data_IF_622670752454
#
_entry.id   IF_622670752454
#
_cell.length_a   1.000
_cell.length_b   1.000
_cell.length_c   1.000
_cell.angle_alpha   90.00
_cell.angle_beta   90.00
_cell.angle_gamma   90.00
#
_symmetry.space_group_name_H-M   'P 1'
#
loop_
_entity.id
_entity.type
_entity.pdbx_description
1 polymer ?
#
# COMPACT_ATOMS: atom_id res chain seq x y z
N UNK A 1 10.78 -5.53 -26.63
CA UNK A 1 10.82 -6.77 -25.45
C UNK A 1 9.83 -7.09 -25.35
N UNK A 2 9.61 -9.02 -25.65
CA UNK A 2 8.30 -9.44 -24.60
C UNK A 2 8.03 -9.24 -23.31
N UNK A 3 7.19 -8.14 -22.77
CA UNK A 3 7.06 -7.97 -21.66
C UNK A 3 6.33 -9.70 -21.42
N UNK A 4 6.83 -10.31 -20.17
CA UNK A 4 6.26 -11.55 -19.60
C UNK A 4 5.35 -11.30 -18.77
N UNK A 5 4.35 -11.17 -19.85
CA UNK A 5 2.62 -11.14 -18.92
C UNK A 5 2.62 -11.91 -18.43
N UNK A 6 1.67 -11.88 -17.58
CA UNK A 6 1.10 -12.60 -16.66
C UNK A 6 1.19 -13.83 -15.72
N UNK A 7 2.79 -13.81 -15.55
CA UNK A 7 3.05 -15.14 -14.19
C UNK A 7 3.62 -14.27 -13.10
N UNK A 8 2.88 -13.66 -12.61
CA UNK A 8 2.70 -12.78 -11.14
C UNK A 8 2.31 -13.47 -10.16
N UNK A 9 3.17 -14.34 -9.28
CA UNK A 9 2.44 -15.03 -8.00
C UNK A 9 2.36 -14.64 -7.19
N UNK A 10 2.01 -13.00 -7.15
CA UNK A 10 1.17 -12.29 -6.05
C UNK A 10 0.30 -11.61 -6.83
N UNK A 11 -0.09 -11.88 -8.26
CA UNK A 11 -1.66 -11.37 -8.93
C UNK A 11 -2.77 -11.30 -8.18
N UNK A 12 -3.17 -12.34 -7.39
CA UNK A 12 -3.61 -12.79 -6.67
C UNK A 12 -3.72 -12.53 -5.30
N UNK A 13 -2.74 -11.99 -4.73
CA UNK A 13 -2.63 -11.29 -3.89
C UNK A 13 -2.84 -9.49 -3.29
N UNK A 14 -3.25 -9.28 -4.26
CA UNK A 14 -3.90 -7.88 -4.14
C UNK A 14 -4.24 -7.43 -2.64
N UNK A 15 -3.85 -6.13 -2.37
CA UNK A 15 -4.86 -5.69 -1.22
C UNK A 15 -5.98 -5.00 -1.82
N UNK A 16 -7.10 -5.66 -1.11
CA UNK A 16 -8.42 -5.14 -1.11
C UNK A 16 -9.08 -4.00 -0.15
N UNK A 17 -9.24 -2.90 -0.66
CA UNK A 17 -10.07 -1.93 0.61
C UNK A 17 -10.97 -2.29 1.11
N UNK A 18 -10.93 -2.69 2.40
CA UNK A 18 -11.98 -3.33 3.10
C UNK A 18 -13.13 -2.06 3.50
N UNK A 19 -14.24 -2.64 3.86
CA UNK A 19 -15.12 -1.48 4.25
C UNK A 19 -15.40 -0.34 5.07
N UNK A 20 -15.29 0.89 4.70
CA UNK A 20 -15.19 2.08 5.86
C UNK A 20 -16.11 1.51 6.90
N UNK A 21 -15.53 1.39 8.37
CA UNK A 21 -16.29 0.67 9.56
C UNK A 21 -16.44 2.12 10.17
N UNK A 22 -15.96 3.36 10.11
CA UNK A 22 -15.75 4.18 11.17
C UNK A 22 -16.93 5.81 10.25
N UNK A 23 -17.51 5.43 9.66
CA UNK A 23 -18.85 6.00 9.04
C UNK A 23 -20.09 6.24 10.21
N UNK A 24 -20.35 7.51 10.57
CA UNK A 24 -21.49 7.50 10.90
C UNK A 24 -21.06 6.77 12.87
N UNK A 25 -19.71 6.37 13.22
CA UNK A 25 -19.63 5.90 14.11
C UNK A 25 -18.98 6.97 15.21
N UNK A 26 -19.88 7.03 16.33
CA UNK A 26 -18.96 7.79 17.63
C UNK A 26 -17.94 7.62 18.10
N UNK A 27 -17.02 8.44 18.57
CA UNK A 27 -15.73 8.51 19.03
C UNK A 27 -15.33 7.20 19.65
N UNK A 28 -16.45 7.31 21.21
CA UNK A 28 -16.44 6.43 21.87
C UNK A 28 -16.58 4.65 21.50
N UNK A 29 -17.54 4.67 20.13
CA UNK A 29 -17.42 3.23 20.09
C UNK A 29 -15.94 2.58 18.95
N UNK A 30 -15.14 3.59 18.92
CA UNK A 30 -13.78 3.14 17.79
C UNK A 30 -12.99 2.18 18.86
N UNK A 31 -12.29 1.43 17.63
CA UNK A 31 -11.10 0.47 19.01
C UNK A 31 -10.34 1.24 19.24
N UNK A 32 -9.72 0.18 19.94
CA UNK A 32 -8.53 1.20 21.16
C UNK A 32 -7.34 1.85 20.34
N UNK A 33 -6.98 1.36 19.31
CA UNK A 33 -5.74 1.98 18.47
C UNK A 33 -6.02 3.24 17.27
N UNK A 34 -7.33 3.02 17.37
CA UNK A 34 -8.24 4.39 16.17
C UNK A 34 -8.23 5.42 17.34
N UNK A 35 -8.75 4.79 18.40
CA UNK A 35 -8.75 6.21 19.38
C UNK A 35 -7.28 6.75 20.10
N UNK A 36 -6.48 5.74 20.00
CA UNK A 36 -5.29 6.23 20.38
C UNK A 36 -4.93 7.00 19.24
N UNK A 37 -4.78 6.98 18.05
CA UNK A 37 -4.41 7.78 16.56
C UNK A 37 -5.18 9.27 16.86
N UNK A 38 -6.22 9.03 16.62
CA UNK A 38 -7.02 10.53 16.47
C UNK A 38 -6.85 11.22 17.92
N UNK A 39 -6.75 10.85 19.18
CA UNK A 39 -6.44 11.73 20.09
C UNK A 39 -5.01 12.24 20.29
N UNK A 40 -3.93 11.34 19.81
CA UNK A 40 -2.59 11.48 19.45
C UNK A 40 -1.98 12.77 18.39
N UNK A 41 -3.38 12.83 17.52
CA UNK A 41 -3.60 13.58 16.42
C UNK A 41 -4.02 15.36 17.14
N UNK A 42 -4.73 15.00 17.69
CA UNK A 42 -5.55 15.91 18.36
C UNK A 42 -5.01 16.80 19.34
N UNK A 43 -3.76 15.72 20.26
CA UNK A 43 -3.26 16.28 21.58
C UNK A 43 -1.69 17.34 20.30
N UNK A 44 -0.99 16.70 19.40
CA UNK A 44 -0.49 17.46 18.76
C UNK A 44 -0.90 18.82 17.67
N UNK A 45 -2.29 18.48 17.18
CA UNK A 45 -2.33 19.60 16.54
C UNK A 45 -3.80 19.73 17.20
N UNK A 46 -4.37 20.54 18.34
CA UNK A 46 -5.73 20.97 18.40
C UNK A 46 -6.53 21.80 17.18
N UNK A 47 -6.04 22.10 16.74
CA UNK A 47 -6.92 22.75 15.23
C UNK A 47 -6.81 22.32 13.96
N UNK A 48 -6.50 20.81 14.00
CA UNK A 48 -6.62 20.06 12.95
C UNK A 48 -8.00 19.44 13.27
N UNK A 49 -8.98 19.43 13.97
CA UNK A 49 -10.35 19.06 14.34
C UNK A 49 -10.98 20.28 13.47
N UNK A 50 -10.79 21.27 13.44
CA UNK A 50 -11.42 22.96 12.76
C UNK A 50 -10.77 23.20 11.07
N UNK A 51 -10.02 22.69 10.56
CA UNK A 51 -9.09 23.27 9.57
C UNK A 51 -9.05 22.13 8.58
N UNK A 52 -9.81 21.79 7.37
CA UNK A 52 -9.54 20.37 6.63
C UNK A 52 -8.36 20.65 5.94
N UNK A 53 -8.05 21.95 5.63
CA UNK A 53 -6.59 22.06 4.77
C UNK A 53 -4.87 21.28 5.80
N UNK A 54 -5.47 21.58 6.93
CA UNK A 54 -4.38 20.32 8.22
C UNK A 54 -4.67 19.23 7.84
N UNK A 55 -5.93 18.81 7.84
CA UNK A 55 -6.26 17.16 7.82
C UNK A 55 -5.76 16.65 6.16
N UNK A 56 -5.81 17.52 5.00
CA UNK A 56 -5.19 17.31 3.87
C UNK A 56 -3.65 16.90 3.81
N UNK A 57 -3.19 17.85 4.80
CA UNK A 57 -1.49 18.04 4.46
C UNK A 57 -0.91 16.92 5.70
N UNK A 58 -1.87 16.42 6.62
CA UNK A 58 -1.71 15.18 7.34
C UNK A 58 -1.76 13.53 6.69
N UNK A 59 -2.89 14.00 5.10
CA UNK A 59 -2.57 12.67 4.61
C UNK A 59 -1.89 12.59 3.37
N UNK A 60 -1.30 13.63 3.15
CA UNK A 60 -0.24 13.66 1.75
C UNK A 60 1.21 13.40 2.60
N UNK A 61 1.80 13.91 3.92
CA UNK A 61 2.64 13.23 4.94
C UNK A 61 2.37 11.73 5.37
N UNK A 62 1.32 11.13 5.10
CA UNK A 62 0.98 9.64 5.50
C UNK A 62 1.33 8.66 3.77
N UNK A 63 1.25 10.01 2.85
CA UNK A 63 1.15 9.05 1.67
C UNK A 63 2.34 8.94 1.42
N UNK A 64 3.57 9.81 1.89
CA UNK A 64 4.78 10.47 1.63
C UNK A 64 5.35 9.39 2.51
N UNK A 65 5.06 8.69 3.74
CA UNK A 65 5.63 8.14 4.62
C UNK A 65 5.24 6.40 4.16
N UNK A 66 4.01 6.12 3.51
CA UNK A 66 3.88 5.03 3.27
C UNK A 66 4.70 4.47 1.80
N UNK A 67 4.77 5.73 0.95
CA UNK A 67 5.65 5.28 -0.50
C UNK A 67 7.08 5.15 0.27
N UNK A 68 7.70 6.21 1.17
CA UNK A 68 9.02 5.45 1.40
C UNK A 68 9.24 3.89 1.93
N UNK A 69 7.95 3.46 2.98
CA UNK A 69 8.01 2.20 3.83
C UNK A 69 7.98 0.83 2.95
N UNK A 70 7.26 1.63 1.50
CA UNK A 70 6.92 0.35 0.83
C UNK A 70 8.05 0.48 0.11
N UNK A 71 9.04 1.45 -0.40
CA UNK A 71 10.26 1.51 -1.43
C UNK A 71 10.98 0.79 -0.18
N UNK A 72 11.57 0.95 0.98
CA UNK A 72 12.22 0.64 1.55
C UNK A 72 11.92 -0.99 1.76
N UNK A 73 10.75 -1.43 1.91
CA UNK A 73 10.30 -3.00 1.55
C UNK A 73 10.83 -3.95 0.19
N UNK A 74 10.84 -3.03 -0.71
CA UNK A 74 11.40 -3.78 -2.03
C UNK A 74 13.15 -3.52 -1.97
N UNK A 75 13.23 -2.46 -1.25
CA UNK A 75 14.75 -2.79 -1.49
C UNK A 75 15.66 -3.98 -0.52
N UNK A 76 14.29 -3.61 0.67
CA UNK A 76 14.88 -5.27 1.49
C UNK A 76 14.47 -6.57 0.63
N UNK A 77 13.37 -6.79 0.12
CA UNK A 77 13.23 -7.95 -0.49
C UNK A 77 14.73 -8.02 -1.42
N UNK A 78 14.88 -7.37 -2.42
CA UNK A 78 15.96 -6.91 -3.12
C UNK A 78 17.62 -7.77 -2.74
N UNK A 79 18.11 -7.73 -1.58
CA UNK A 79 18.44 -7.29 -0.97
C UNK A 79 18.82 -9.37 -0.93
N UNK A 80 17.77 -9.69 -0.01
CA UNK A 80 17.15 -10.77 0.41
C UNK A 80 17.11 -11.75 -0.83
N UNK A 81 16.69 -11.32 -2.08
CA UNK A 81 16.81 -12.16 -2.99
C UNK A 81 18.57 -12.79 -3.67
N UNK A 82 18.89 -11.29 -3.59
CA UNK A 82 20.61 -11.18 -4.10
C UNK A 82 21.28 -12.36 -3.10
N UNK A 83 20.97 -12.90 -1.62
CA UNK A 83 21.67 -13.81 -1.26
C UNK A 83 21.20 -15.03 -1.25
N UNK A 84 20.06 -15.44 -2.17
CA UNK A 84 19.69 -16.43 -2.90
C UNK A 84 20.45 -16.88 -4.03
N UNK A 85 21.10 -18.27 -3.79
CA UNK A 85 21.50 -19.32 -4.82
C UNK A 85 20.52 -19.48 -5.74
N UNK A 86 20.23 -18.90 -6.64
CA UNK A 86 19.36 -19.15 -8.29
C UNK A 86 19.97 -19.24 -9.22
N UNK A 87 19.88 -20.22 -9.75
CA UNK A 87 20.14 -20.69 -11.23
C UNK A 87 19.77 -19.45 -11.96
N UNK A 88 20.50 -18.45 -12.87
CA UNK A 88 20.01 -17.61 -14.08
C UNK A 88 19.09 -18.34 -14.52
N UNK A 89 17.69 -17.50 -15.53
CA UNK A 89 17.11 -17.83 -16.87
C UNK A 89 18.51 -17.76 -17.69
N UNK A 90 18.49 -18.80 -18.16
CA UNK A 90 19.35 -18.89 -19.84
C UNK A 90 18.24 -19.26 -20.83
N UNK A 91 17.88 -18.01 -21.77
CA UNK A 91 17.52 -18.67 -22.72
C UNK A 91 17.68 -19.63 -24.07
N UNK A 92 17.07 -20.82 -24.35
CA UNK A 92 17.17 -22.00 -25.09
C UNK A 92 17.71 -23.36 -24.00
N UNK A 93 17.75 -23.14 -22.78
CA UNK A 93 18.31 -24.13 -21.91
C UNK A 93 17.11 -24.80 -21.38
N UNK A 94 15.96 -24.04 -21.02
CA UNK A 94 14.66 -25.06 -21.32
C UNK A 94 13.16 -23.50 -20.96
N UNK A 95 12.14 -23.64 -21.42
CA UNK A 95 11.09 -22.47 -21.20
C UNK A 95 10.91 -21.39 -20.05
N UNK A 96 10.72 -20.66 -20.16
CA UNK A 96 10.66 -19.56 -19.15
C UNK A 96 9.75 -20.28 -17.84
N UNK A 97 8.54 -20.52 -18.21
CA UNK A 97 7.44 -21.36 -17.29
C UNK A 97 8.47 -22.21 -16.39
N UNK A 98 8.75 -22.79 -17.33
CA UNK A 98 9.48 -24.23 -16.68
C UNK A 98 10.74 -23.92 -15.54
N UNK A 99 11.41 -22.84 -15.72
CA UNK A 99 12.18 -22.43 -14.89
C UNK A 99 11.34 -21.65 -13.87
N UNK A 100 10.90 -21.29 -13.95
CA UNK A 100 9.79 -20.33 -13.30
C UNK A 100 9.00 -21.00 -11.99
N UNK A 101 8.61 -22.19 -12.31
CA UNK A 101 7.98 -23.43 -11.36
C UNK A 101 8.86 -23.93 -10.69
N UNK A 102 10.71 -24.16 -10.65
CA UNK A 102 11.50 -24.34 -10.26
C UNK A 102 12.07 -23.66 -9.49
N UNK A 103 12.12 -22.12 -9.83
CA UNK A 103 12.64 -20.97 -9.04
C UNK A 103 11.32 -20.47 -7.37
N UNK A 104 10.50 -21.13 -7.64
CA UNK A 104 9.11 -20.88 -6.54
C UNK A 104 9.10 -22.42 -6.11
N UNK A 105 9.94 -23.29 -6.61
CA UNK A 105 10.02 -24.37 -5.43
C UNK A 105 11.66 -24.21 -4.25
N UNK A 106 11.95 -23.63 -4.77
CA UNK A 106 12.99 -22.68 -3.36
C UNK A 106 12.62 -22.25 -2.18
N UNK A 107 12.44 -22.84 -0.91
CA UNK A 107 11.90 -22.80 -0.34
C UNK A 107 12.42 -21.06 0.64
N UNK A 108 13.57 -20.29 -0.19
CA UNK A 108 13.86 -19.75 0.43
C UNK A 108 13.60 -18.18 -0.49
N UNK A 109 12.71 -18.58 -1.86
CA UNK A 109 12.17 -17.28 -2.47
C UNK A 109 10.64 -17.27 -2.28
N UNK A 110 10.46 -18.50 -1.43
CA UNK A 110 8.62 -19.12 -1.00
C UNK A 110 8.92 -17.95 0.40
N UNK A 111 9.63 -17.61 1.28
CA UNK A 111 9.38 -17.16 2.20
C UNK A 111 9.93 -15.72 2.52
N UNK A 112 10.66 -15.07 1.34
CA UNK A 112 10.91 -13.91 0.71
C UNK A 112 9.08 -13.22 -0.04
N UNK A 113 9.02 -13.85 -0.71
CA UNK A 113 7.80 -13.62 -1.16
C UNK A 113 6.31 -13.96 -0.44
N UNK A 114 6.35 -14.27 0.70
CA UNK A 114 5.17 -14.59 1.87
C UNK A 114 5.50 -13.50 3.08
N UNK A 115 6.91 -13.07 3.05
CA UNK A 115 7.62 -11.74 4.06
C UNK A 115 7.08 -10.80 3.49
N UNK A 116 7.35 -10.75 2.33
CA UNK A 116 7.50 -9.06 1.20
C UNK A 116 5.30 -8.76 1.75
N UNK A 117 4.61 -9.72 0.97
CA UNK A 117 3.36 -9.85 0.79
C UNK A 117 2.75 -9.52 2.25
N UNK A 118 3.34 -10.07 3.54
CA UNK A 118 2.37 -9.78 4.69
C UNK A 118 3.17 -8.66 5.32
N UNK A 119 3.53 -8.36 4.79
CA UNK A 119 4.25 -6.83 5.37
C UNK A 119 3.92 -5.91 4.60
N UNK A 120 3.35 -5.75 3.27
CA UNK A 120 2.96 -5.02 2.62
C UNK A 120 1.52 -4.34 3.04
N UNK A 121 1.03 -6.13 2.76
CA UNK A 121 -0.13 -5.93 3.51
C UNK A 121 -0.57 -5.13 4.83
N UNK A 122 0.01 -5.39 5.67
CA UNK A 122 0.17 -4.85 7.11
C UNK A 122 0.60 -3.19 7.18
N UNK A 123 1.39 -3.00 6.68
CA UNK A 123 1.70 -1.70 5.98
C UNK A 123 0.48 -0.53 5.38
N UNK A 124 0.22 -1.03 4.28
CA UNK A 124 -1.13 -0.46 3.62
C UNK A 124 -2.50 -0.61 4.49
N UNK A 125 -2.60 -1.88 5.40
CA UNK A 125 -4.07 -2.10 5.96
C UNK A 125 -3.52 -0.75 6.92
N UNK A 126 -2.93 -0.37 7.74
CA UNK A 126 -1.79 0.31 9.05
C UNK A 126 -2.33 1.58 8.07
N UNK A 127 -2.31 1.77 7.34
CA UNK A 127 -2.29 3.25 6.44
C UNK A 127 -3.57 3.61 6.01
N UNK A 128 -4.27 2.44 5.82
CA UNK A 128 -5.92 2.75 5.77
C UNK A 128 -6.60 3.18 6.84
N UNK A 129 -6.16 2.42 7.87
CA UNK A 129 -6.75 2.69 9.25
C UNK A 129 -6.60 4.35 9.54
N UNK A 130 -5.56 4.87 9.05
CA UNK A 130 -4.77 6.23 9.61
C UNK A 130 -5.39 7.35 8.68
N UNK A 131 -5.75 6.54 7.78
CA UNK A 131 -6.55 7.50 6.70
C UNK A 131 -8.09 7.81 7.33
N UNK A 132 -8.89 6.56 7.23
CA UNK A 132 -10.06 6.63 8.02
C UNK A 132 -10.36 7.44 9.16
N UNK A 133 -9.11 7.38 10.27
CA UNK A 133 -9.26 7.98 11.76
C UNK A 133 -9.34 9.30 10.97
N UNK A 134 -8.20 9.88 10.13
CA UNK A 134 -8.34 11.73 9.52
C UNK A 134 -9.74 11.73 8.79
N UNK A 135 -10.20 11.21 7.83
CA UNK A 135 -11.43 11.24 6.96
C UNK A 135 -12.53 11.31 7.94
N UNK A 136 -12.78 10.80 9.08
CA UNK A 136 -13.47 10.81 9.75
C UNK A 136 -13.54 12.09 11.21
N UNK A 137 -12.41 12.50 10.92
CA UNK A 137 -12.42 13.85 11.62
C UNK A 137 -12.72 15.41 10.95
N UNK A 138 -12.70 14.79 9.30
CA UNK A 138 -13.23 15.63 8.35
C UNK A 138 -14.55 15.71 8.22
N UNK A 139 -15.43 14.38 8.17
CA UNK A 139 -16.61 14.47 7.36
C UNK A 139 -18.23 14.35 8.87
N UNK A 140 -16.98 14.40 9.77
CA UNK A 140 -18.21 14.15 11.48
C UNK A 140 -17.74 14.54 12.51
N UNK A 141 -16.40 15.18 12.52
CA UNK A 141 -15.79 16.05 13.48
C UNK A 141 -16.24 15.57 14.81
N UNK A 142 -15.09 16.13 15.73
CA UNK A 142 -15.42 16.60 17.24
C UNK A 142 -16.56 17.04 17.81
N UNK A 143 -16.69 17.95 17.18
CA UNK A 143 -18.01 19.02 17.78
C UNK A 143 -18.83 19.30 16.55
N UNK A 144 -19.43 18.77 15.67
CA UNK A 144 -20.66 19.41 14.96
C UNK A 144 -20.85 18.08 14.03
N UNK A 145 -22.64 17.78 13.65
CA UNK A 145 -23.36 16.92 13.13
C UNK A 145 -22.91 16.55 11.95
N UNK A 146 -22.39 15.48 11.37
CA UNK A 146 -22.26 15.17 10.05
C UNK A 146 -22.72 15.74 8.81
N UNK A 147 -22.06 16.74 7.86
CA UNK A 147 -22.74 17.36 7.16
C UNK A 147 -22.87 16.36 5.51
N UNK A 148 -22.20 15.55 5.93
CA UNK A 148 -22.50 14.26 4.57
C UNK A 148 -22.84 13.20 4.76
N UNK A 149 -23.56 12.55 3.94
CA UNK A 149 -24.06 11.45 4.13
C UNK A 149 -23.15 10.32 4.11
N UNK A 150 -23.41 8.99 4.23
CA UNK A 150 -22.98 8.28 4.44
C UNK A 150 -22.18 7.46 3.20
N UNK A 151 -22.88 7.46 2.04
CA UNK A 151 -22.50 7.11 0.88
C UNK A 151 -21.71 8.17 0.22
N UNK A 152 -21.60 9.13 0.30
CA UNK A 152 -20.49 10.82 0.35
C UNK A 152 -19.27 9.98 1.06
N UNK A 153 -19.10 10.35 2.17
CA UNK A 153 -18.14 9.79 2.91
C UNK A 153 -17.17 8.75 2.29
N UNK A 154 -18.48 7.69 1.98
CA UNK A 154 -18.22 6.17 1.26
C UNK A 154 -16.85 6.26 -0.21
N UNK A 155 -17.40 7.08 -1.00
CA UNK A 155 -17.02 7.58 -1.86
C UNK A 155 -16.26 8.76 -2.07
N UNK A 156 -15.54 9.62 -1.14
CA UNK A 156 -14.65 10.49 -1.02
C UNK A 156 -13.60 9.51 -0.34
N UNK A 157 -13.50 8.75 0.56
CA UNK A 157 -12.98 7.78 1.02
C UNK A 157 -12.48 6.69 -0.37
N UNK A 158 -12.89 6.56 -1.24
CA UNK A 158 -12.53 5.76 -2.01
C UNK A 158 -11.85 6.15 -3.11
N UNK A 159 -11.90 7.40 -3.33
CA UNK A 159 -11.53 8.79 -3.73
C UNK A 159 -9.96 8.62 -3.32
N UNK A 160 -9.62 9.04 -2.35
CA UNK A 160 -8.54 9.17 -1.61
C UNK A 160 -8.01 7.73 -1.68
N UNK A 161 -8.35 6.80 -1.06
CA UNK A 161 -7.82 5.65 -1.01
C UNK A 161 -7.45 4.86 -2.61
N UNK A 162 -7.98 5.01 -3.05
CA UNK A 162 -8.33 3.80 -4.44
C UNK A 162 -6.84 4.39 -5.33
N UNK A 163 -6.16 5.44 -5.67
CA UNK A 163 -5.08 5.60 -6.38
C UNK A 163 -3.84 4.55 -5.91
N UNK A 164 -3.48 5.15 -4.45
CA UNK A 164 -2.87 4.36 -3.52
C UNK A 164 -2.67 3.16 -3.32
N UNK A 165 -3.74 2.33 -3.15
CA UNK A 165 -4.41 1.11 -3.32
C UNK A 165 -4.11 0.54 -4.87
N UNK A 166 -4.85 1.22 -5.52
CA UNK A 166 -3.87 0.55 -7.31
C UNK A 166 -3.17 0.68 -7.69
N UNK A 167 -2.05 1.60 -6.96
CA UNK A 167 -0.61 1.92 -7.77
C UNK A 167 0.48 0.74 -6.99
N UNK A 168 -0.41 0.12 -5.31
CA UNK A 168 0.16 -0.52 -4.60
C UNK A 168 -0.22 -2.02 -4.93
N UNK A 169 -0.95 -2.34 -5.55
CA UNK A 169 -1.12 -3.45 -6.08
C UNK A 169 -0.62 -3.30 -7.65
N UNK A 170 -0.52 -2.26 -8.78
CA UNK A 170 0.27 -2.44 -9.79
C UNK A 170 1.86 -2.46 -9.17
N UNK A 171 2.08 -2.10 -8.19
CA UNK A 171 3.93 -2.18 -7.57
C UNK A 171 4.49 -3.77 -7.51
N UNK A 172 3.18 -4.62 -7.09
CA UNK A 172 3.22 -5.68 -6.85
C UNK A 172 3.47 -6.66 -7.74
N UNK A 173 2.91 -6.48 -9.30
CA UNK A 173 3.48 -6.96 -10.64
C UNK A 173 4.95 -7.00 -10.89
N UNK A 174 5.55 -5.79 -10.27
CA UNK A 174 7.11 -6.06 -10.63
C UNK A 174 7.99 -6.80 -9.40
N UNK A 175 6.92 -6.42 -8.16
CA UNK A 175 7.77 -7.51 -7.37
C UNK A 175 8.33 -9.01 -7.62
N UNK A 176 7.28 -9.55 -8.91
CA UNK A 176 7.18 -10.90 -9.10
C UNK A 176 8.44 -10.83 -10.11
N UNK A 177 8.71 -10.06 -10.52
CA UNK A 177 9.99 -9.65 -11.66
C UNK A 177 11.39 -9.70 -10.98
N UNK A 178 11.36 -8.82 -9.75
CA UNK A 178 12.24 -8.60 -8.99
C UNK A 178 13.27 -9.81 -8.30
N UNK A 179 12.16 -10.50 -7.65
CA UNK A 179 12.36 -12.21 -6.83
C UNK A 179 13.05 -13.31 -7.84
N UNK A 180 12.64 -12.92 -9.16
CA UNK A 180 12.91 -14.34 -10.04
C UNK A 180 13.92 -13.40 -10.79
N UNK A 181 13.97 -12.40 -12.14
CA UNK A 181 14.83 -11.96 -12.00
C UNK A 181 15.36 -10.84 -11.42
N UNK A 182 16.23 -10.45 -11.01
CA UNK A 182 16.62 -8.78 -10.31
C UNK A 182 17.44 -8.18 -11.63
N UNK A 183 15.91 -7.58 -12.16
CA UNK A 183 16.04 -6.27 -13.81
C UNK A 183 16.19 -5.00 -12.77
N UNK A 184 16.84 -3.98 -13.28
CA UNK A 184 17.05 -2.64 -12.93
C UNK A 184 15.89 -2.14 -13.57
N UNK A 185 15.58 -2.62 -14.89
CA UNK A 185 14.19 -1.78 -15.31
C UNK A 185 12.50 -2.03 -14.95
N UNK A 186 12.65 -3.41 -14.27
CA UNK A 186 11.82 -3.83 -13.26
C UNK A 186 11.29 -2.77 -12.02
N UNK A 187 12.75 -2.48 -11.41
CA UNK A 187 13.10 -1.53 -10.35
C UNK A 187 12.21 -0.11 -10.70
N UNK A 188 12.95 0.43 -11.90
CA UNK A 188 12.60 1.90 -12.41
C UNK A 188 10.95 1.67 -11.92
N UNK A 189 10.16 0.92 -13.46
CA UNK A 189 8.69 0.65 -13.39
C UNK A 189 8.13 0.61 -12.09
N UNK A 190 8.41 -0.03 -11.40
CA UNK A 190 7.68 -0.47 -9.80
C UNK A 190 7.71 1.02 -9.20
N UNK A 191 8.52 1.65 -8.97
CA UNK A 191 9.34 2.43 -8.07
C UNK A 191 8.59 3.41 -8.57
N UNK A 192 8.65 3.85 -9.98
CA UNK A 192 7.59 4.81 -10.64
C UNK A 192 6.17 4.85 -10.37
N UNK A 193 5.57 3.75 -9.92
CA UNK A 193 4.22 3.27 -10.35
C UNK A 193 3.92 3.90 -8.95
N UNK A 194 4.85 3.39 -7.67
CA UNK A 194 4.17 3.94 -6.28
C UNK A 194 3.95 5.44 -6.73
N UNK A 195 5.22 5.99 -6.88
CA UNK A 195 5.69 7.84 -6.96
C UNK A 195 4.44 8.15 -7.60
N UNK A 196 3.37 7.45 -8.74
CA UNK A 196 2.64 8.80 -9.46
C UNK A 196 1.21 8.35 -8.41
N UNK A 197 1.15 7.42 -7.49
CA UNK A 197 0.36 7.44 -6.57
C UNK A 197 0.26 9.05 -5.32
N UNK A 198 1.45 9.29 -5.18
CA UNK A 198 1.30 10.77 -4.52
C UNK A 198 1.41 11.42 -5.23
N UNK A 199 1.74 11.91 -6.85
CA UNK A 199 0.93 13.03 -7.00
C UNK A 199 -0.12 13.45 -7.96
N UNK A 200 -0.97 12.36 -7.18
CA UNK A 200 -2.51 13.04 -7.37
C UNK A 200 -3.56 13.10 -6.92
N UNK A 201 -3.12 13.56 -5.85
CA UNK A 201 -3.39 14.41 -4.79
C UNK A 201 -3.24 16.32 -5.25
N UNK A 202 -3.51 16.58 -5.87
CA UNK A 202 -3.92 18.28 -6.30
C UNK A 202 -4.95 18.51 -6.14
N UNK A 203 -5.86 19.24 -5.20
CA UNK A 203 -7.37 20.29 -4.99
C UNK A 203 -7.30 19.75 -3.47
#
# INVERSE_FOLDING_TARGET
MSKFGNINPCRDKVFKLTEYNLAGVKFDAFPKEIKTHVSTFVLMDPRLVGDPSRIVAQRVAMKHRLLSDLLALDDSVRTRRNAVNINPFEMGKMSFLRWWQGALRQQAIVQIMQQDLRSRNALVASFVERVDALLWLETSGYASSPTWDLDEVRQFRNEVLGPVVEATNRSLMFLGEYILSPSEDAKLDGDMILCESVDREEY
#
